data_IF_979430046020
#
_entry.id   IF_979430046020
#
_cell.length_a   1.000
_cell.length_b   1.000
_cell.length_c   1.000
_cell.angle_alpha   90.00
_cell.angle_beta   90.00
_cell.angle_gamma   90.00
#
_symmetry.space_group_name_H-M   'P 1'
#
loop_
_entity.id
_entity.type
_entity.pdbx_description
1 polymer ?
#
# COMPACT_ATOMS: atom_id res chain seq x y z
N UNK A 1 2.90 15.67 -40.36
CA UNK A 1 2.38 16.53 -39.21
C UNK A 1 3.64 16.94 -38.14
N UNK A 2 3.22 18.45 -38.37
CA UNK A 2 4.17 18.81 -36.79
C UNK A 2 3.96 18.45 -35.91
N UNK A 3 4.23 17.85 -35.18
CA UNK A 3 3.81 17.30 -33.73
C UNK A 3 4.11 18.87 -33.08
N UNK A 4 2.92 19.24 -32.42
CA UNK A 4 2.71 20.48 -31.57
C UNK A 4 3.72 19.81 -30.61
N UNK A 5 4.61 20.86 -30.09
CA UNK A 5 5.53 20.69 -29.22
C UNK A 5 4.77 21.90 -28.27
N UNK A 6 5.26 21.10 -26.88
CA UNK A 6 4.47 22.18 -25.82
C UNK A 6 5.29 21.97 -24.83
N UNK A 7 5.87 23.70 -24.62
CA UNK A 7 6.71 23.26 -23.04
C UNK A 7 6.24 23.35 -21.92
N UNK A 8 7.15 22.38 -21.14
CA UNK A 8 6.63 22.20 -19.46
C UNK A 8 8.16 22.51 -18.61
N UNK A 9 7.93 23.56 -17.70
CA UNK A 9 9.38 23.48 -17.11
C UNK A 9 9.12 22.82 -15.80
N UNK A 10 10.49 21.40 -15.81
CA UNK A 10 10.97 21.42 -14.56
C UNK A 10 12.21 21.02 -14.07
N UNK A 11 12.07 20.61 -12.69
CA UNK A 11 13.27 20.30 -12.26
C UNK A 11 14.64 20.04 -13.07
N UNK A 12 15.67 20.94 -13.27
CA UNK A 12 16.65 20.42 -14.36
C UNK A 12 17.45 19.15 -13.81
N UNK A 13 17.59 18.22 -12.52
CA UNK A 13 18.10 17.72 -12.26
C UNK A 13 17.60 16.39 -12.21
N UNK A 14 16.25 16.59 -12.63
CA UNK A 14 14.81 16.09 -12.66
C UNK A 14 14.95 15.43 -13.77
N UNK A 15 15.31 16.58 -15.02
CA UNK A 15 14.96 16.24 -16.60
C UNK A 15 16.41 15.67 -16.59
N UNK A 16 17.15 15.75 -16.76
CA UNK A 16 18.96 15.61 -16.82
C UNK A 16 18.60 13.31 -16.07
N UNK A 17 18.63 13.22 -15.17
CA UNK A 17 18.32 11.97 -14.70
C UNK A 17 17.35 10.72 -15.70
N UNK A 18 15.78 11.56 -15.87
CA UNK A 18 15.07 10.90 -16.63
C UNK A 18 15.65 11.22 -18.29
N UNK A 19 16.07 11.85 -18.23
CA UNK A 19 16.76 11.53 -19.73
C UNK A 19 18.14 10.40 -20.15
N UNK A 20 18.93 10.36 -19.09
CA UNK A 20 19.62 9.46 -18.99
C UNK A 20 19.08 8.27 -18.89
N UNK A 21 17.85 8.01 -18.38
CA UNK A 21 17.01 6.90 -18.08
C UNK A 21 16.46 6.66 -19.02
N UNK A 22 16.04 6.89 -20.09
CA UNK A 22 15.33 7.02 -21.55
C UNK A 22 16.18 6.66 -21.95
N UNK A 23 17.37 6.73 -22.28
CA UNK A 23 18.67 6.33 -23.11
C UNK A 23 18.93 5.45 -22.84
N UNK A 24 19.20 4.74 -21.41
CA UNK A 24 19.25 3.45 -21.24
C UNK A 24 18.40 2.39 -21.60
N UNK A 25 16.93 2.90 -21.67
CA UNK A 25 16.01 1.90 -21.95
C UNK A 25 15.56 2.16 -23.42
N UNK A 26 16.76 2.54 -24.58
CA UNK A 26 16.77 2.57 -25.87
C UNK A 26 15.93 3.46 -26.53
N UNK A 27 15.27 4.76 -25.53
CA UNK A 27 13.78 5.58 -26.04
C UNK A 27 14.03 7.22 -25.93
N UNK A 28 13.56 7.58 -26.78
CA UNK A 28 13.89 9.39 -26.60
C UNK A 28 12.94 9.66 -25.24
N UNK A 29 13.72 10.74 -24.72
CA UNK A 29 13.34 11.70 -23.36
C UNK A 29 11.76 11.95 -23.66
N UNK A 30 11.62 12.79 -25.07
CA UNK A 30 10.09 13.24 -25.48
C UNK A 30 9.10 12.12 -25.27
N UNK A 31 9.56 10.96 -26.16
CA UNK A 31 8.16 9.39 -25.96
C UNK A 31 8.23 9.22 -23.95
N UNK A 32 8.96 9.27 -23.44
CA UNK A 32 9.24 9.12 -22.21
C UNK A 32 8.33 9.91 -21.27
N UNK A 33 8.85 10.89 -21.43
CA UNK A 33 7.57 11.94 -21.44
C UNK A 33 5.90 12.23 -21.01
N UNK A 34 6.07 11.87 -22.71
CA UNK A 34 4.18 11.86 -23.36
C UNK A 34 3.95 10.79 -22.34
N UNK A 35 4.45 9.65 -22.25
CA UNK A 35 3.87 8.16 -21.86
C UNK A 35 3.77 9.13 -20.14
N UNK A 36 4.64 9.46 -19.59
CA UNK A 36 4.53 9.41 -18.01
C UNK A 36 3.46 10.49 -18.06
N UNK A 37 3.38 11.74 -18.71
CA UNK A 37 2.24 12.51 -18.56
C UNK A 37 0.65 11.63 -18.80
N UNK A 38 0.95 11.04 -19.58
CA UNK A 38 -0.43 10.02 -20.12
C UNK A 38 -0.88 8.86 -18.80
N UNK A 39 0.06 8.42 -18.47
CA UNK A 39 0.24 7.37 -16.87
C UNK A 39 -0.47 8.69 -15.99
N UNK A 40 -0.06 9.52 -15.74
CA UNK A 40 -0.24 10.89 -14.45
C UNK A 40 -1.73 11.09 -14.79
N UNK A 41 -2.40 11.61 -16.04
CA UNK A 41 -3.29 11.68 -16.67
C UNK A 41 -4.84 10.76 -16.13
N UNK A 42 -4.60 9.19 -16.60
CA UNK A 42 -5.22 8.57 -16.17
C UNK A 42 -5.51 8.76 -14.77
N UNK A 43 -4.38 8.06 -13.40
CA UNK A 43 -4.90 8.34 -12.60
C UNK A 43 -4.93 9.50 -12.07
N UNK A 44 -5.00 11.22 -12.31
CA UNK A 44 -5.55 11.85 -11.85
C UNK A 44 -7.44 12.31 -12.52
N UNK A 45 -7.45 11.50 -13.97
CA UNK A 45 -8.71 11.74 -14.04
C UNK A 45 -9.96 11.10 -13.11
N UNK A 46 -8.96 10.49 -12.30
CA UNK A 46 -10.24 9.26 -11.32
C UNK A 46 -10.22 9.60 -9.70
N UNK A 47 -9.20 10.40 -9.55
CA UNK A 47 -8.91 11.48 -8.65
C UNK A 47 -7.66 10.99 -7.67
N UNK A 48 -6.69 9.89 -8.08
CA UNK A 48 -5.80 10.02 -7.89
C UNK A 48 -4.56 11.17 -7.88
N UNK A 49 -3.42 10.69 -7.09
CA UNK A 49 -2.22 11.48 -7.09
C UNK A 49 -1.32 10.79 -7.94
N UNK A 50 -0.68 11.44 -8.77
CA UNK A 50 0.71 11.17 -9.36
C UNK A 50 1.46 10.15 -8.53
N UNK A 51 1.57 10.52 -6.77
CA UNK A 51 2.43 9.53 -5.69
C UNK A 51 1.73 8.28 -5.65
N UNK A 52 0.30 8.07 -5.47
CA UNK A 52 0.08 6.32 -5.83
C UNK A 52 0.79 5.48 -7.06
N UNK A 53 1.38 6.03 -7.77
CA UNK A 53 1.50 5.36 -8.77
C UNK A 53 3.09 4.84 -8.43
N UNK A 54 3.73 6.15 -7.60
CA UNK A 54 5.11 5.79 -7.17
C UNK A 54 4.98 4.60 -5.95
N UNK A 55 3.74 5.02 -4.88
CA UNK A 55 3.48 4.05 -3.94
C UNK A 55 3.14 2.54 -4.07
N UNK A 56 2.42 2.19 -5.59
CA UNK A 56 1.42 1.26 -5.65
C UNK A 56 3.00 0.30 -6.60
N UNK A 57 4.06 0.99 -7.23
CA UNK A 57 5.66 0.56 -7.47
C UNK A 57 6.23 0.18 -6.40
N UNK A 58 6.28 0.67 -5.51
CA UNK A 58 7.10 0.25 -4.33
C UNK A 58 6.64 -0.87 -3.40
N UNK A 59 5.37 -0.86 -3.19
CA UNK A 59 4.40 -2.05 -2.80
C UNK A 59 4.67 -3.56 -3.53
N UNK A 60 4.43 -3.16 -5.29
CA UNK A 60 4.59 -4.49 -5.75
C UNK A 60 5.98 -5.08 -5.87
N UNK A 61 7.15 -3.96 -5.76
CA UNK A 61 9.04 -4.32 -6.04
C UNK A 61 8.67 -5.14 -4.10
N UNK A 62 8.13 -4.82 -2.98
CA UNK A 62 7.85 -5.24 -1.61
C UNK A 62 7.51 -6.62 -1.85
N UNK A 63 6.39 -6.92 -2.36
CA UNK A 63 5.46 -8.11 -2.90
C UNK A 63 6.58 -9.12 -3.08
N UNK A 64 7.23 -8.75 -4.11
CA UNK A 64 8.57 -9.23 -5.20
C UNK A 64 9.32 -10.13 -4.52
N UNK A 65 9.63 -9.34 -3.33
CA UNK A 65 10.37 -9.92 -2.01
C UNK A 65 10.07 -10.81 -1.21
N UNK A 66 8.48 -11.13 -1.48
CA UNK A 66 7.95 -12.04 -0.25
C UNK A 66 7.53 -13.22 -1.76
N UNK A 67 7.22 -14.49 -1.38
CA UNK A 67 6.85 -15.51 -2.50
C UNK A 67 4.95 -15.70 -2.41
N UNK A 68 4.67 -14.19 -2.58
CA UNK A 68 3.41 -13.94 -2.46
C UNK A 68 2.30 -13.71 -3.53
N UNK A 69 1.23 -14.70 -3.63
CA UNK A 69 0.62 -14.83 -4.84
C UNK A 69 -0.92 -13.81 -4.13
N UNK A 70 -1.54 -13.22 -5.62
CA UNK A 70 -2.52 -12.52 -5.38
C UNK A 70 -4.18 -13.30 -6.00
N UNK A 71 -4.65 -13.55 -5.25
CA UNK A 71 -6.24 -14.83 -4.81
C UNK A 71 -7.42 -13.51 -4.70
N UNK A 72 -8.26 -13.74 -5.86
CA UNK A 72 -9.46 -13.37 -5.53
C UNK A 72 -10.25 -13.48 -3.92
N UNK A 73 -10.86 -12.97 -3.32
CA UNK A 73 -11.07 -12.90 -2.02
C UNK A 73 -12.44 -14.45 -2.09
N UNK A 74 -13.15 -14.16 -3.14
CA UNK A 74 -14.10 -15.44 -3.40
C UNK A 74 -13.63 -16.21 -3.13
N UNK A 75 -12.30 -16.47 -3.66
CA UNK A 75 -11.31 -17.92 -3.50
C UNK A 75 -11.00 -18.53 -2.00
N UNK A 76 -10.20 -17.34 -1.43
CA UNK A 76 -9.95 -17.64 -0.12
C UNK A 76 -10.99 -17.58 0.92
N UNK A 77 -11.92 -17.34 0.61
CA UNK A 77 -12.94 -17.36 1.41
C UNK A 77 -13.76 -19.25 1.22
N UNK A 78 -13.60 -19.66 -0.20
CA UNK A 78 -13.73 -21.17 -0.11
C UNK A 78 -12.39 -22.01 0.76
N UNK A 79 -11.43 -21.65 0.58
CA UNK A 79 -10.38 -22.05 1.87
C UNK A 79 -10.58 -22.86 2.69
N UNK A 80 -10.94 -21.33 3.56
CA UNK A 80 -11.50 -21.08 4.60
C UNK A 80 -12.73 -21.23 4.87
N UNK A 81 -13.94 -22.20 4.61
CA UNK A 81 -14.70 -22.19 4.48
C UNK A 81 -15.17 -23.68 5.76
N UNK A 82 -14.58 -24.63 5.37
CA UNK A 82 -14.38 -25.67 6.31
C UNK A 82 -13.84 -25.82 7.38
N UNK A 83 -12.46 -24.64 7.24
CA UNK A 83 -11.76 -24.53 8.36
C UNK A 83 -11.88 -23.18 9.60
N UNK A 84 -11.33 -23.40 10.35
CA UNK A 84 -11.04 -22.78 11.57
C UNK A 84 -10.23 -21.42 11.16
N UNK A 85 -10.24 -20.36 10.58
CA UNK A 85 -9.95 -19.30 10.26
C UNK A 85 -8.73 -19.14 11.34
N UNK A 86 -9.12 -18.79 12.22
CA UNK A 86 -8.39 -18.81 13.97
C UNK A 86 -7.16 -19.42 13.90
N UNK A 87 -7.00 -20.61 13.65
CA UNK A 87 -5.73 -21.50 13.83
C UNK A 87 -4.63 -21.67 13.08
N UNK A 88 -4.87 -20.53 11.74
CA UNK A 88 -4.14 -20.20 11.09
C UNK A 88 -3.71 -18.41 10.84
N UNK A 89 -3.94 -17.61 12.18
CA UNK A 89 -3.62 -16.66 12.63
C UNK A 89 -1.96 -16.34 13.01
N UNK A 90 -1.59 -17.08 13.34
CA UNK A 90 0.07 -17.28 13.59
C UNK A 90 0.81 -17.40 12.12
N UNK A 91 0.08 -17.75 11.06
CA UNK A 91 0.51 -17.83 9.61
C UNK A 91 0.62 -16.64 9.29
N UNK A 92 -0.69 -16.12 9.08
CA UNK A 92 -1.04 -14.83 8.76
C UNK A 92 -0.24 -13.60 10.10
N UNK A 93 0.35 -13.69 10.71
CA UNK A 93 0.82 -13.22 11.03
C UNK A 93 2.19 -12.90 11.06
N UNK A 94 3.10 -13.76 10.64
CA UNK A 94 4.21 -13.97 10.00
C UNK A 94 4.38 -13.87 8.58
N UNK A 95 3.24 -13.82 7.97
CA UNK A 95 3.41 -13.61 6.81
C UNK A 95 3.09 -12.00 6.63
N UNK A 96 2.32 -11.43 7.60
CA UNK A 96 1.86 -9.54 7.46
C UNK A 96 3.58 -8.97 7.99
N UNK A 97 3.91 -10.07 9.24
CA UNK A 97 5.78 -9.34 9.40
C UNK A 97 6.81 -9.56 8.33
N UNK A 98 6.56 -10.34 7.71
CA UNK A 98 7.61 -10.28 6.40
C UNK A 98 7.65 -9.81 5.28
N UNK A 99 6.53 -9.52 5.00
CA UNK A 99 5.79 -8.34 4.48
C UNK A 99 6.51 -6.79 4.87
N UNK A 100 6.00 -6.56 6.00
CA UNK A 100 6.37 -5.31 6.73
C UNK A 100 8.05 -4.73 6.37
N UNK A 101 8.45 -5.96 6.62
CA UNK A 101 10.22 -5.73 6.96
C UNK A 101 10.23 -5.27 5.92
N UNK A 102 9.95 -6.03 4.62
CA UNK A 102 10.18 -5.88 3.02
C UNK A 102 9.99 -4.28 2.79
N UNK A 103 8.37 -4.31 3.23
CA UNK A 103 7.73 -2.54 2.71
C UNK A 103 8.67 -1.33 3.63
N UNK A 104 8.90 -1.93 4.93
CA UNK A 104 9.77 -0.31 5.56
C UNK A 104 10.65 -0.02 4.70
N UNK A 105 12.06 -1.03 4.08
CA UNK A 105 12.62 -0.44 3.16
C UNK A 105 12.65 0.48 2.13
N UNK A 106 11.29 0.18 1.41
CA UNK A 106 10.92 0.94 0.43
C UNK A 106 9.84 2.33 1.04
N UNK A 107 8.78 1.85 1.94
CA UNK A 107 7.84 3.17 2.27
C UNK A 107 7.62 3.22 4.06
N UNK A 108 7.56 4.33 4.32
CA UNK A 108 7.91 4.91 6.04
C UNK A 108 6.59 4.72 6.47
N UNK A 109 6.66 4.50 7.77
CA UNK A 109 5.20 4.46 8.46
C UNK A 109 4.72 5.61 8.36
N UNK A 110 5.40 6.52 7.94
CA UNK A 110 4.87 7.99 7.86
C UNK A 110 4.13 8.16 6.62
N UNK A 111 4.86 7.25 5.50
CA UNK A 111 3.79 7.59 3.96
C UNK A 111 2.63 6.27 4.39
N UNK A 112 2.22 5.23 5.43
CA UNK A 112 1.09 4.87 5.71
C UNK A 112 0.20 5.71 6.17
N UNK A 113 0.68 6.70 7.42
CA UNK A 113 0.00 7.52 7.97
C UNK A 113 -0.81 8.74 7.24
N UNK A 114 -0.12 9.09 5.84
CA UNK A 114 -0.19 10.32 4.75
C UNK A 114 -1.32 9.61 3.66
N UNK A 115 -1.01 8.63 3.75
CA UNK A 115 -1.74 7.78 2.71
C UNK A 115 -2.37 6.32 3.24
N UNK A 116 -3.50 6.02 3.41
CA UNK A 116 -3.29 5.25 4.16
C UNK A 116 -3.93 3.61 2.90
N UNK A 117 -4.29 4.73 1.68
CA UNK A 117 -5.07 3.58 0.60
C UNK A 117 -3.43 2.80 0.36
N UNK A 118 -2.77 3.08 0.47
CA UNK A 118 -1.40 2.18 0.62
C UNK A 118 -1.40 0.60 1.01
N UNK A 119 -2.35 0.66 2.06
CA UNK A 119 -2.79 -0.70 2.86
C UNK A 119 -3.78 -1.74 1.78
N UNK A 120 -4.32 -0.94 0.21
CA UNK A 120 -4.65 -1.50 -0.49
C UNK A 120 -4.46 -2.60 -1.67
N UNK A 121 -2.98 -2.23 -1.51
CA UNK A 121 -1.77 -2.92 -1.98
C UNK A 121 -1.50 -4.43 -1.24
N UNK A 122 -1.62 -4.98 -0.30
CA UNK A 122 -2.04 -6.02 0.77
C UNK A 122 -3.22 -6.25 1.26
N UNK A 123 -3.98 -5.80 1.35
CA UNK A 123 -4.92 -6.18 2.06
C UNK A 123 -6.41 -5.58 0.89
N UNK A 124 -7.46 -6.58 0.87
CA UNK A 124 -8.35 -6.48 0.24
C UNK A 124 -9.72 -5.17 0.71
N UNK A 125 -9.12 -3.91 0.62
CA UNK A 125 -10.09 -2.71 1.46
C UNK A 125 -11.09 -1.83 0.12
N UNK A 126 -12.05 -1.58 0.85
CA UNK A 126 -13.15 -0.82 0.14
C UNK A 126 -12.72 0.66 0.24
N UNK A 127 -12.17 1.27 1.61
CA UNK A 127 -11.50 1.96 2.03
C UNK A 127 -10.58 2.25 2.85
N UNK A 128 -9.70 3.66 3.32
CA UNK A 128 -8.54 3.41 4.13
C UNK A 128 -8.80 4.81 4.65
N UNK A 129 -8.40 4.98 5.57
CA UNK A 129 -8.55 6.24 6.52
C UNK A 129 -7.60 6.64 7.50
N UNK A 130 -6.86 7.44 7.79
CA UNK A 130 -5.93 8.14 9.00
C UNK A 130 -6.64 8.99 9.75
N UNK A 131 -6.25 8.61 11.01
CA UNK A 131 -6.90 10.05 11.93
C UNK A 131 -5.22 10.28 12.60
N UNK A 132 -5.01 11.12 12.91
CA UNK A 132 -3.87 11.65 13.86
C UNK A 132 -4.37 11.89 14.96
N UNK A 133 -3.81 12.44 16.00
CA UNK A 133 -4.09 12.98 17.74
C UNK A 133 -2.84 12.94 17.93
N UNK A 134 -2.83 13.75 19.38
CA UNK A 134 -1.05 14.22 19.99
C UNK A 134 -0.71 12.51 20.35
N UNK A 135 -1.51 11.48 20.70
CA UNK A 135 -1.42 10.44 21.89
C UNK A 135 -1.75 9.11 20.42
N UNK A 136 -2.50 9.13 19.42
CA UNK A 136 -2.52 7.99 18.74
C UNK A 136 -2.75 8.16 17.34
N UNK A 137 -2.64 7.28 16.58
CA UNK A 137 -2.67 7.17 15.32
C UNK A 137 -3.63 6.32 14.77
N UNK A 138 -5.20 6.50 14.35
CA UNK A 138 -5.52 5.81 14.14
C UNK A 138 -6.23 5.67 12.62
N UNK A 139 -6.20 3.97 12.34
CA UNK A 139 -6.51 4.01 10.64
C UNK A 139 -7.65 3.33 11.04
N UNK A 140 -8.71 3.70 10.34
CA UNK A 140 -10.12 3.08 9.57
C UNK A 140 -9.89 2.40 8.20
N UNK A 141 -10.01 1.14 8.26
CA UNK A 141 -9.56 -0.01 7.05
C UNK A 141 -11.18 -0.32 6.70
N UNK A 142 -11.76 -0.17 6.00
CA UNK A 142 -13.47 -0.68 5.05
C UNK A 142 -12.98 -2.19 4.63
N UNK A 143 -13.44 -3.10 4.90
CA UNK A 143 -12.85 -4.24 4.31
C UNK A 143 -14.72 -4.85 3.44
N UNK A 144 -14.85 -5.65 2.45
CA UNK A 144 -15.65 -6.27 2.07
C UNK A 144 -16.53 -6.95 2.87
N UNK A 145 -18.24 -6.76 3.03
CA UNK A 145 -18.79 -7.35 4.21
C UNK A 145 -18.66 -8.74 4.29
N UNK A 146 -18.57 -9.65 2.79
CA UNK A 146 -18.86 -10.90 2.67
C UNK A 146 -17.75 -11.12 3.13
N UNK A 147 -16.39 -10.58 3.87
CA UNK A 147 -15.25 -11.55 4.20
C UNK A 147 -14.85 -11.20 5.90
N UNK A 148 -16.24 -10.97 6.56
CA UNK A 148 -16.26 -10.85 7.90
C UNK A 148 -15.28 -12.33 8.85
N UNK A 149 -15.34 -13.53 7.76
CA UNK A 149 -15.05 -14.65 8.49
C UNK A 149 -13.46 -14.97 8.11
N UNK A 150 -13.15 -13.67 7.57
CA UNK A 150 -11.35 -13.54 7.37
C UNK A 150 -11.05 -12.93 8.29
N UNK A 151 -11.62 -11.90 9.18
CA UNK A 151 -10.92 -10.85 9.54
C UNK A 151 -10.35 -11.05 10.50
N UNK A 152 -9.93 -12.20 11.61
CA UNK A 152 -9.19 -12.32 12.22
C UNK A 152 -8.07 -13.08 11.83
N UNK A 153 -7.78 -13.19 10.46
CA UNK A 153 -6.73 -13.68 9.58
C UNK A 153 -6.53 -12.02 9.42
N UNK A 154 -6.98 -11.13 9.00
CA UNK A 154 -6.32 -9.29 8.51
C UNK A 154 -6.47 -9.17 9.65
N UNK A 155 -6.90 -9.15 10.46
CA UNK A 155 -6.43 -9.01 11.59
C UNK A 155 -4.78 -8.93 12.43
N UNK A 156 -4.72 -10.07 12.37
CA UNK A 156 -3.24 -10.78 12.61
C UNK A 156 -2.21 -10.37 11.71
N UNK A 157 -2.51 -10.52 10.13
CA UNK A 157 -1.31 -9.97 9.32
C UNK A 157 -1.27 -8.40 9.29
N UNK A 158 -2.59 -7.62 10.19
CA UNK A 158 -2.27 -6.05 9.95
C UNK A 158 -1.02 -6.07 11.26
N UNK A 159 -1.31 -7.10 12.69
CA UNK A 159 -0.60 -6.57 13.79
C UNK A 159 0.76 -7.26 13.17
N UNK A 160 1.49 -8.58 12.75
CA UNK A 160 2.52 -8.37 12.06
C UNK A 160 3.02 -7.17 11.03
N UNK A 161 2.33 -6.70 10.04
CA UNK A 161 2.50 -5.84 9.67
C UNK A 161 3.45 -4.56 10.39
N UNK A 162 2.62 -4.23 11.26
CA UNK A 162 2.70 -2.95 12.28
C UNK A 162 3.87 -3.58 13.14
N UNK A 163 3.99 -4.33 13.80
CA UNK A 163 5.06 -4.87 14.55
C UNK A 163 6.38 -4.63 13.77
N UNK A 164 6.56 -5.24 12.76
CA UNK A 164 7.68 -4.79 11.60
C UNK A 164 8.02 -3.37 11.21
N UNK A 165 7.13 -3.00 11.23
CA UNK A 165 7.33 -1.16 11.41
C UNK A 165 8.43 -0.74 12.82
N UNK A 166 8.06 -1.49 13.60
CA UNK A 166 8.37 -1.24 14.86
C UNK A 166 7.43 -0.50 16.41
N UNK A 167 6.24 -0.73 15.49
CA UNK A 167 4.98 -0.36 16.13
C UNK A 167 4.30 -1.34 17.33
N UNK A 168 4.65 -1.93 18.06
CA UNK A 168 4.20 -2.76 18.53
C UNK A 168 2.57 -2.81 19.96
N UNK A 169 3.11 -1.26 19.97
CA UNK A 169 1.92 -0.96 20.93
C UNK A 169 0.88 -0.14 20.18
N UNK A 170 -0.42 -1.20 19.81
CA UNK A 170 -1.39 -0.63 19.17
C UNK A 170 -2.48 -1.98 19.36
N UNK A 171 -4.19 -1.50 19.40
CA UNK A 171 -5.21 -2.25 19.56
C UNK A 171 -5.76 -2.48 18.01
N UNK A 172 -6.77 -3.60 17.91
CA UNK A 172 -6.97 -3.61 16.57
C UNK A 172 -8.74 -4.10 17.06
N UNK A 173 -9.50 -3.62 16.57
CA UNK A 173 -10.77 -3.66 17.35
C UNK A 173 -11.34 -3.92 15.84
N UNK A 174 -12.61 -4.76 15.66
CA UNK A 174 -13.28 -5.24 14.46
C UNK A 174 -14.77 -4.77 14.71
N UNK A 175 -15.72 -3.91 14.02
CA UNK A 175 -16.42 -3.57 14.31
C UNK A 175 -17.57 -3.69 12.95
N UNK A 176 -18.12 -4.65 12.68
CA UNK A 176 -18.60 -5.77 11.67
C UNK A 176 -18.14 -5.54 10.26
N UNK A 177 -17.59 -4.61 9.28
CA UNK A 177 -16.53 -4.53 8.33
C UNK A 177 -15.86 -3.30 8.15
N UNK A 178 -15.44 -3.18 9.19
CA UNK A 178 -14.57 -2.28 9.16
C UNK A 178 -13.55 -2.55 10.50
N UNK A 179 -11.95 -2.59 10.27
CA UNK A 179 -10.85 -2.65 11.17
C UNK A 179 -10.28 -1.24 11.65
N UNK A 180 -10.50 -0.91 12.76
CA UNK A 180 -9.94 0.13 13.46
C UNK A 180 -8.67 -0.36 14.52
N UNK A 181 -7.72 0.67 13.51
CA UNK A 181 -6.25 0.24 14.49
C UNK A 181 -5.55 1.30 15.20
N UNK A 182 -5.89 1.14 16.07
CA UNK A 182 -4.86 2.27 16.69
C UNK A 182 -4.00 1.92 17.44
N UNK A 183 -3.08 2.82 16.79
CA UNK A 183 -1.37 2.77 16.96
C UNK A 183 -1.24 3.96 18.37
N UNK A 184 -0.36 3.88 19.43
CA UNK A 184 -0.24 4.58 20.69
C UNK A 184 1.04 5.04 20.00
N UNK A 185 0.89 6.26 20.16
CA UNK A 185 2.60 7.16 20.22
C UNK A 185 3.14 6.81 21.59
N UNK A 186 4.08 5.97 21.37
CA UNK A 186 4.72 5.41 22.56
C UNK A 186 5.99 7.46 22.87
N UNK A 187 5.37 7.68 23.99
CA UNK A 187 6.08 8.52 24.54
C UNK A 187 7.42 8.53 24.59
N UNK A 188 7.71 9.04 23.58
CA UNK A 188 9.71 8.96 23.11
C UNK A 188 10.01 9.80 24.56
N UNK A 189 10.32 9.12 25.12
CA UNK A 189 11.38 9.06 26.62
C UNK A 189 12.83 9.61 26.28
#
# INVERSE_FOLDING_TARGET
MSGDKTTITVDRDVALRCSKLARELGMSFQKLASDALRIVEEVVKDGGSPMDLLYTWRGIKSMSATDTIALPMTILLKFFEDLQPGKFAPDFYEAGREIGIAMSHEITFADLVKRPLIFKILLPLRSANSRETEREIIFTLAIPPYSKRLTPLLSAYIRGLLDAYGYTQHKIEVKEHIIEVIVYKSAQT
#
